data_IF_112878582439
#
_entry.id   IF_112878582439
#
_cell.length_a   1.000
_cell.length_b   1.000
_cell.length_c   1.000
_cell.angle_alpha   90.00
_cell.angle_beta   90.00
_cell.angle_gamma   90.00
#
_symmetry.space_group_name_H-M   'P 1'
#
loop_
_entity.id
_entity.type
_entity.pdbx_description
1 polymer ?
#
# COMPACT_ATOMS: atom_id res chain seq x y z
N UNK A 1 45.97 -60.15 51.91
CA UNK A 1 45.22 -59.37 51.02
C UNK A 1 44.05 -58.16 51.71
N UNK A 2 44.41 -56.72 51.68
CA UNK A 2 43.65 -55.85 52.12
C UNK A 2 43.05 -54.96 51.11
N UNK A 3 42.15 -53.97 51.33
CA UNK A 3 41.80 -53.03 50.72
C UNK A 3 42.56 -51.80 49.88
N UNK A 4 42.32 -51.18 49.02
CA UNK A 4 42.98 -49.82 48.41
C UNK A 4 42.15 -48.56 49.27
N UNK A 5 42.33 -47.77 49.84
CA UNK A 5 42.44 -46.46 50.37
C UNK A 5 43.56 -45.77 49.80
N UNK A 6 43.17 -44.92 48.67
CA UNK A 6 44.15 -43.62 49.43
C UNK A 6 43.41 -42.26 49.19
N UNK A 7 43.48 -41.44 50.19
CA UNK A 7 43.31 -40.55 50.41
C UNK A 7 44.55 -39.18 50.41
N UNK A 8 45.03 -38.55 49.77
CA UNK A 8 45.64 -37.29 50.01
C UNK A 8 47.00 -36.95 50.55
N UNK A 9 47.81 -36.83 49.91
CA UNK A 9 48.40 -35.27 49.87
C UNK A 9 49.73 -34.96 49.70
N UNK A 10 50.18 -34.27 48.56
CA UNK A 10 51.17 -33.82 48.60
C UNK A 10 51.03 -32.47 47.73
N UNK A 11 51.51 -31.25 48.55
CA UNK A 11 52.20 -30.27 47.55
C UNK A 11 52.27 -29.52 46.66
N UNK A 12 52.15 -28.30 45.70
CA UNK A 12 52.57 -27.38 46.95
C UNK A 12 52.65 -26.55 45.70
N UNK A 13 52.33 -24.99 45.76
CA UNK A 13 52.91 -23.72 45.21
C UNK A 13 52.81 -23.86 43.01
N UNK A 14 52.19 -23.47 42.88
CA UNK A 14 53.31 -21.61 41.61
C UNK A 14 51.58 -21.21 40.80
N UNK A 15 51.85 -19.89 41.47
CA UNK A 15 50.77 -19.07 40.96
C UNK A 15 51.57 -18.78 39.42
N UNK A 16 50.69 -18.91 38.21
CA UNK A 16 51.25 -18.36 36.95
C UNK A 16 50.22 -16.94 36.62
N UNK A 17 50.38 -16.31 36.37
CA UNK A 17 49.24 -15.17 35.95
C UNK A 17 49.33 -15.70 34.22
N UNK A 18 47.55 -15.96 34.21
CA UNK A 18 47.42 -16.12 32.61
C UNK A 18 46.64 -14.74 32.18
N UNK A 19 47.25 -13.62 32.15
CA UNK A 19 46.10 -12.77 31.27
C UNK A 19 45.28 -13.69 30.17
N UNK A 20 44.30 -13.27 30.34
CA UNK A 20 43.00 -13.80 29.43
C UNK A 20 41.97 -12.53 29.43
N UNK A 21 42.47 -11.71 27.90
CA UNK A 21 42.27 -11.37 27.20
C UNK A 21 40.41 -11.77 26.80
N UNK A 22 39.26 -11.33 27.72
CA UNK A 22 38.02 -11.47 27.66
C UNK A 22 37.58 -10.45 26.67
N UNK A 23 37.87 -10.60 25.59
CA UNK A 23 36.67 -10.05 24.21
C UNK A 23 35.23 -9.91 24.87
N UNK A 24 34.70 -9.38 25.68
CA UNK A 24 33.54 -9.30 25.71
C UNK A 24 32.58 -8.77 24.59
N UNK A 25 32.51 -9.52 23.65
CA UNK A 25 31.41 -9.84 22.85
C UNK A 25 29.94 -9.06 23.29
N UNK A 26 29.88 -7.49 23.28
CA UNK A 26 28.83 -7.20 23.77
C UNK A 26 27.88 -7.54 23.15
N UNK A 27 26.57 -7.91 24.28
CA UNK A 27 25.31 -8.60 23.23
C UNK A 27 24.83 -7.43 22.97
N UNK A 28 23.90 -7.57 21.74
CA UNK A 28 23.39 -5.90 21.04
C UNK A 28 22.04 -5.84 21.94
N UNK A 29 22.16 -4.77 22.73
CA UNK A 29 20.85 -4.40 23.44
C UNK A 29 19.99 -4.36 22.92
N UNK A 30 18.67 -4.70 23.20
CA UNK A 30 17.23 -4.89 22.11
C UNK A 30 16.96 -4.16 21.59
N UNK A 31 17.26 -2.90 21.34
CA UNK A 31 16.28 -1.39 21.13
C UNK A 31 17.19 -0.55 20.28
N UNK A 32 18.89 -0.82 19.61
CA UNK A 32 19.33 0.24 18.99
C UNK A 32 18.75 0.42 17.18
N UNK A 33 17.90 1.66 17.38
CA UNK A 33 17.29 1.81 16.04
C UNK A 33 18.55 2.81 15.66
N UNK A 34 19.49 2.42 14.32
CA UNK A 34 20.45 2.77 13.19
C UNK A 34 19.75 4.36 12.61
N UNK A 35 18.47 4.49 12.86
CA UNK A 35 17.80 5.89 11.88
C UNK A 35 17.43 7.10 13.29
N UNK A 36 17.58 6.67 14.97
CA UNK A 36 17.74 7.60 15.25
C UNK A 36 18.77 7.92 16.04
N UNK A 37 18.67 8.90 16.59
CA UNK A 37 20.22 9.91 17.01
C UNK A 37 20.72 8.73 18.73
N UNK A 38 22.12 8.85 18.80
CA UNK A 38 22.31 8.17 19.80
C UNK A 38 21.66 8.21 21.49
N UNK A 39 21.18 9.75 21.34
CA UNK A 39 20.90 10.39 22.56
C UNK A 39 19.53 9.99 22.77
N UNK A 40 18.57 10.28 21.47
CA UNK A 40 16.87 9.33 20.99
C UNK A 40 17.16 8.03 21.43
N UNK A 41 18.05 6.93 21.17
CA UNK A 41 17.95 5.55 21.52
C UNK A 41 18.36 5.18 22.47
N UNK A 42 19.13 6.68 23.47
CA UNK A 42 19.60 5.82 25.02
C UNK A 42 18.63 6.42 25.67
N UNK A 43 17.81 7.26 25.17
CA UNK A 43 16.64 7.92 26.13
C UNK A 43 15.31 6.64 25.61
N UNK A 44 15.22 6.44 24.52
CA UNK A 44 14.31 5.10 24.12
C UNK A 44 14.47 4.00 25.22
N UNK A 45 16.20 3.64 25.18
CA UNK A 45 16.39 2.62 26.12
C UNK A 45 15.92 2.70 27.69
N UNK A 46 15.17 4.02 28.31
CA UNK A 46 14.89 4.16 29.49
C UNK A 46 13.62 3.45 29.84
N UNK A 47 13.64 2.39 30.77
CA UNK A 47 12.49 1.25 31.03
C UNK A 47 11.76 2.07 32.13
N UNK A 48 11.83 3.56 31.98
CA UNK A 48 10.56 3.94 32.59
C UNK A 48 9.53 5.27 31.50
N UNK A 49 10.35 4.92 29.88
CA UNK A 49 9.42 5.49 29.02
C UNK A 49 8.37 4.43 28.40
N UNK A 50 6.99 4.78 28.17
CA UNK A 50 6.42 3.65 27.48
C UNK A 50 6.84 3.91 26.05
N UNK A 51 7.43 2.70 26.20
CA UNK A 51 8.19 1.85 25.25
C UNK A 51 7.57 0.72 23.76
N UNK A 52 6.62 1.53 22.82
CA UNK A 52 6.76 0.15 21.71
C UNK A 52 7.34 0.67 20.42
N UNK A 53 8.22 -0.13 19.90
CA UNK A 53 8.97 -0.29 18.61
C UNK A 53 7.39 -1.06 17.62
N UNK A 54 6.52 -0.02 17.10
CA UNK A 54 6.00 -0.76 15.55
C UNK A 54 6.66 -0.97 14.01
N UNK A 55 6.81 -1.67 13.51
CA UNK A 55 7.19 -2.06 12.37
C UNK A 55 5.88 -2.17 11.69
N UNK A 56 5.58 -1.04 11.17
CA UNK A 56 4.25 -1.12 10.38
C UNK A 56 4.14 0.66 10.01
N UNK A 57 3.34 0.21 8.30
CA UNK A 57 4.04 2.05 7.94
C UNK A 57 3.30 2.95 8.56
N UNK A 58 2.96 2.78 9.58
CA UNK A 58 1.68 3.93 10.41
C UNK A 58 1.99 4.10 11.71
N UNK A 59 2.63 5.43 11.85
CA UNK A 59 2.74 6.23 13.46
C UNK A 59 4.13 5.55 13.81
N UNK A 60 5.12 5.18 13.94
CA UNK A 60 5.99 5.90 14.93
C UNK A 60 5.81 7.45 15.59
N UNK A 61 7.09 7.30 16.61
CA UNK A 61 6.63 8.64 17.36
C UNK A 61 7.10 9.94 16.28
N UNK A 62 6.30 11.31 16.30
CA UNK A 62 6.58 12.75 15.98
C UNK A 62 7.99 12.97 15.50
N UNK A 63 8.84 13.45 14.85
CA UNK A 63 10.01 13.78 14.48
C UNK A 63 10.05 15.43 15.58
N UNK A 64 8.44 15.65 15.99
CA UNK A 64 8.46 16.85 17.03
C UNK A 64 9.25 16.37 18.64
N UNK A 65 8.02 15.30 18.72
CA UNK A 65 8.40 14.34 20.20
C UNK A 65 9.80 13.95 20.18
N UNK A 66 10.23 13.49 18.97
CA UNK A 66 11.92 13.12 19.09
C UNK A 66 12.97 14.20 19.45
N UNK A 67 12.21 15.05 19.18
CA UNK A 67 12.97 16.50 19.81
C UNK A 67 12.52 17.08 21.05
N UNK A 68 11.78 17.19 21.63
CA UNK A 68 11.47 17.57 22.82
C UNK A 68 11.56 16.93 23.49
N UNK A 69 11.97 15.16 23.52
CA UNK A 69 12.84 14.65 24.33
C UNK A 69 13.85 14.61 24.05
N UNK A 70 14.84 14.93 23.12
CA UNK A 70 16.59 14.73 23.02
C UNK A 70 16.76 16.43 23.58
N UNK A 71 15.61 17.35 23.84
CA UNK A 71 15.94 18.72 24.32
C UNK A 71 15.02 19.05 24.86
N UNK A 72 14.56 18.77 26.20
CA UNK A 72 13.91 19.07 27.27
C UNK A 72 13.90 20.47 27.60
N UNK A 73 12.14 21.54 27.67
CA UNK A 73 12.85 22.37 28.90
C UNK A 73 13.24 22.62 30.04
N UNK A 74 14.19 22.88 30.05
CA UNK A 74 14.63 23.19 31.60
C UNK A 74 14.37 23.30 32.77
N UNK A 75 13.22 24.26 32.52
CA UNK A 75 12.35 25.14 33.34
C UNK A 75 10.79 24.10 34.20
N UNK A 76 11.04 22.96 33.77
CA UNK A 76 9.57 22.34 33.77
C UNK A 76 10.09 21.60 34.89
N UNK A 77 9.35 21.12 35.78
CA UNK A 77 9.17 20.08 36.67
C UNK A 77 9.12 18.79 36.21
N UNK A 78 8.63 18.43 35.28
CA UNK A 78 8.70 16.79 34.38
C UNK A 78 8.65 17.35 32.97
N UNK A 79 9.13 17.53 32.31
CA UNK A 79 9.79 17.70 30.88
C UNK A 79 8.75 16.78 30.24
N UNK A 80 9.17 15.71 30.52
CA UNK A 80 9.05 14.12 29.85
C UNK A 80 7.69 14.19 29.73
N UNK A 81 6.86 14.31 30.46
CA UNK A 81 5.47 13.99 30.86
C UNK A 81 5.04 15.31 30.18
N UNK A 82 5.47 16.35 29.89
CA UNK A 82 4.68 17.29 28.71
C UNK A 82 5.03 16.95 27.71
N UNK A 83 6.57 16.14 27.37
CA UNK A 83 6.33 16.09 25.63
C UNK A 83 5.48 14.95 25.46
N UNK A 84 5.29 13.77 26.29
CA UNK A 84 4.30 12.84 26.28
C UNK A 84 3.05 13.47 26.28
N UNK A 85 2.18 14.19 26.54
CA UNK A 85 1.12 14.81 26.63
C UNK A 85 0.62 15.77 25.41
N UNK A 86 1.88 16.44 25.05
CA UNK A 86 1.53 17.15 23.64
C UNK A 86 1.90 16.31 22.30
N UNK A 87 2.50 14.81 22.62
CA UNK A 87 2.09 13.77 21.02
C UNK A 87 0.88 13.05 21.61
N UNK A 88 0.20 13.23 22.45
CA UNK A 88 -1.07 12.49 22.67
C UNK A 88 -2.25 13.70 21.89
N UNK A 89 -1.80 14.79 22.29
CA UNK A 89 -3.20 15.79 22.09
C UNK A 89 -2.84 15.70 20.71
N UNK A 90 -1.52 15.49 19.37
CA UNK A 90 -0.82 15.76 18.22
C UNK A 90 -2.25 14.44 17.49
N UNK A 91 -1.82 13.75 18.14
CA UNK A 91 -2.40 12.24 17.65
C UNK A 91 -3.89 12.08 17.94
N UNK A 92 -4.29 13.03 19.06
CA UNK A 92 -5.87 12.86 18.78
C UNK A 92 -6.60 13.73 17.63
N UNK A 93 -5.34 14.91 17.50
CA UNK A 93 -5.72 15.83 16.40
C UNK A 93 -5.39 14.52 14.95
N UNK A 94 -5.09 14.09 14.59
CA UNK A 94 -4.70 13.23 13.98
C UNK A 94 -6.04 11.75 13.52
N UNK A 95 -6.50 11.22 14.95
CA UNK A 95 -7.65 10.71 14.63
C UNK A 95 -8.96 11.07 14.11
N UNK A 96 -9.05 12.55 14.29
CA UNK A 96 -10.30 13.68 13.94
C UNK A 96 -10.15 13.50 12.13
N UNK A 97 -9.15 14.03 11.94
CA UNK A 97 -8.53 13.91 10.33
C UNK A 97 -8.98 12.69 9.87
N UNK A 98 -8.74 11.40 10.15
CA UNK A 98 -8.72 10.10 9.32
C UNK A 98 -10.01 9.91 9.64
N UNK A 99 -10.93 9.58 11.04
CA UNK A 99 -12.10 9.79 10.76
C UNK A 99 -13.34 10.57 10.32
N UNK A 100 -12.59 11.71 9.81
CA UNK A 100 -13.54 12.95 8.84
C UNK A 100 -13.32 12.48 7.35
N UNK A 101 -11.74 11.58 7.10
CA UNK A 101 -11.94 11.05 5.60
C UNK A 101 -12.53 9.78 5.64
N UNK A 102 -12.78 9.09 6.59
CA UNK A 102 -13.57 7.89 6.63
C UNK A 102 -15.16 8.19 6.48
N UNK A 103 -15.80 9.15 7.06
CA UNK A 103 -16.93 9.58 6.98
C UNK A 103 -17.45 10.60 4.90
N UNK A 104 -16.33 10.95 4.78
CA UNK A 104 -16.54 11.34 3.13
C UNK A 104 -16.79 10.31 2.44
N UNK A 105 -15.57 9.35 2.71
CA UNK A 105 -15.65 7.69 1.81
C UNK A 105 -17.06 7.24 1.91
N UNK A 106 -17.31 7.18 3.10
CA UNK A 106 -18.59 6.52 3.65
C UNK A 106 -20.02 7.48 3.05
N UNK A 107 -19.72 8.76 2.88
CA UNK A 107 -20.99 9.50 2.78
C UNK A 107 -21.12 9.79 1.13
N UNK A 108 -20.07 9.29 0.33
CA UNK A 108 -19.65 8.88 -0.91
C UNK A 108 -20.11 7.60 -1.73
N UNK A 109 -19.53 6.80 -0.75
CA UNK A 109 -19.29 5.27 -1.48
C UNK A 109 -20.47 3.85 -0.75
N UNK A 110 -20.99 4.50 0.15
CA UNK A 110 -21.66 3.69 1.06
C UNK A 110 -22.62 4.37 2.18
N UNK A 111 -23.53 5.22 2.02
CA UNK A 111 -24.19 6.28 2.82
C UNK A 111 -24.53 5.48 4.00
N UNK A 112 -25.54 3.86 3.53
CA UNK A 112 -25.85 3.66 4.79
C UNK A 112 -25.22 2.72 5.68
N UNK A 113 -24.03 3.00 5.70
CA UNK A 113 -23.05 2.67 6.54
C UNK A 113 -22.46 3.82 7.72
N UNK A 114 -22.76 5.55 7.19
CA UNK A 114 -22.60 6.47 7.38
C UNK A 114 -22.91 6.71 9.66
N UNK A 115 -24.11 6.66 9.73
CA UNK A 115 -24.52 6.24 11.10
C UNK A 115 -24.13 5.43 11.82
N UNK A 116 -23.48 4.13 11.13
CA UNK A 116 -22.47 3.17 12.15
C UNK A 116 -21.37 3.67 12.65
N UNK A 117 -20.75 4.33 11.80
CA UNK A 117 -19.38 4.91 11.95
C UNK A 117 -19.17 6.35 12.72
N UNK A 118 -20.26 6.59 12.51
CA UNK A 118 -20.12 7.87 13.86
C UNK A 118 -20.44 7.58 15.13
N UNK A 119 -21.37 6.22 14.71
CA UNK A 119 -21.79 5.78 16.64
C UNK A 119 -20.54 4.71 16.88
N UNK A 120 -19.63 4.12 16.16
CA UNK A 120 -18.19 3.73 16.70
C UNK A 120 -17.28 4.64 16.77
N UNK A 121 -16.69 5.85 16.41
CA UNK A 121 -16.40 7.06 16.74
C UNK A 121 -16.95 7.26 18.45
N UNK A 122 -17.98 7.83 18.28
CA UNK A 122 -18.55 8.13 19.53
C UNK A 122 -18.21 7.53 21.02
N UNK A 123 -18.50 6.33 20.74
CA UNK A 123 -17.92 4.70 21.58
C UNK A 123 -16.49 4.73 22.30
N UNK A 124 -15.71 5.06 20.70
CA UNK A 124 -14.45 4.98 21.44
C UNK A 124 -13.63 6.54 22.10
N UNK A 125 -14.24 7.85 21.37
CA UNK A 125 -14.30 8.68 22.50
C UNK A 125 -14.79 7.87 24.14
N UNK A 126 -16.01 7.73 24.42
CA UNK A 126 -16.23 7.28 25.68
C UNK A 126 -14.82 6.38 26.14
N UNK A 127 -14.61 5.44 25.58
CA UNK A 127 -13.78 4.40 26.02
C UNK A 127 -12.32 5.06 26.08
N UNK A 128 -11.99 5.70 25.52
CA UNK A 128 -10.75 6.45 25.55
C UNK A 128 -11.05 7.74 27.07
N UNK A 129 -12.08 7.95 27.40
CA UNK A 129 -11.90 9.16 28.27
C UNK A 129 -11.97 8.17 29.74
N UNK A 130 -12.97 6.77 29.79
CA UNK A 130 -12.99 6.76 30.54
C UNK A 130 -11.95 4.91 31.13
N UNK A 131 -11.39 4.15 30.22
CA UNK A 131 -10.37 3.21 29.77
C UNK A 131 -9.40 3.61 30.91
N UNK A 132 -8.97 4.65 30.98
CA UNK A 132 -7.28 5.15 31.57
C UNK A 132 -7.25 5.43 32.21
N UNK A 133 -7.99 5.51 33.52
CA UNK A 133 -8.55 6.17 35.13
C UNK A 133 -7.50 5.06 36.09
N UNK A 134 -6.92 5.53 36.24
CA UNK A 134 -5.77 4.87 37.22
C UNK A 134 -6.28 4.36 38.67
N UNK A 135 -7.62 3.46 38.47
CA UNK A 135 -7.68 2.82 39.38
C UNK A 135 -7.00 1.34 39.51
N UNK A 136 -6.02 0.66 39.03
CA UNK A 136 -5.45 -0.48 38.80
C UNK A 136 -3.51 -0.74 38.52
N UNK A 137 -3.09 0.91 38.16
CA UNK A 137 -1.90 0.99 37.44
C UNK A 137 -1.21 1.48 38.30
N UNK A 138 -0.49 0.95 39.84
CA UNK A 138 -0.13 1.72 40.74
C UNK A 138 1.79 1.16 40.60
N UNK A 139 1.65 0.52 39.82
CA UNK A 139 3.19 -0.10 39.17
C UNK A 139 4.20 0.37 38.56
N UNK A 140 2.95 1.42 37.89
CA UNK A 140 3.91 1.74 36.17
C UNK A 140 4.55 2.86 35.91
N UNK A 141 5.58 3.98 36.31
CA UNK A 141 5.41 5.30 35.44
C UNK A 141 4.75 5.30 34.35
N UNK A 142 3.83 6.23 33.68
CA UNK A 142 3.32 6.93 32.77
C UNK A 142 2.50 5.62 32.15
N UNK A 143 1.40 4.60 33.06
CA UNK A 143 0.74 3.66 32.40
C UNK A 143 -0.50 3.90 31.90
N UNK A 144 -0.88 5.06 32.66
CA UNK A 144 -2.16 6.39 31.53
C UNK A 144 -1.80 6.73 30.33
N UNK A 145 -0.49 7.01 30.24
CA UNK A 145 0.02 7.56 29.08
C UNK A 145 -0.09 6.73 27.40
N UNK A 146 0.10 5.35 28.03
CA UNK A 146 0.39 4.58 27.70
C UNK A 146 -0.61 3.73 27.07
N UNK A 147 -1.61 3.51 28.05
CA UNK A 147 -3.29 3.11 27.68
C UNK A 147 -3.63 3.97 26.72
N UNK A 148 -3.64 5.76 26.82
CA UNK A 148 -4.32 6.62 26.12
C UNK A 148 -3.55 6.57 24.43
N UNK A 149 -2.20 6.32 24.26
CA UNK A 149 -1.31 5.85 22.92
C UNK A 149 -2.02 4.62 21.88
N UNK A 150 -2.36 3.69 22.85
CA UNK A 150 -2.75 2.39 22.65
C UNK A 150 -3.97 2.52 21.84
N UNK A 151 -4.81 3.31 22.71
CA UNK A 151 -6.12 3.33 22.37
C UNK A 151 -6.09 4.34 21.05
N UNK A 152 -5.66 5.34 20.98
CA UNK A 152 -5.50 6.08 19.50
C UNK A 152 -4.77 5.16 18.51
N UNK A 153 -3.93 4.24 18.63
CA UNK A 153 -3.42 3.63 17.42
C UNK A 153 -4.14 2.36 17.25
N UNK A 154 -4.93 1.75 18.06
CA UNK A 154 -5.84 0.84 17.43
C UNK A 154 -6.84 1.58 16.64
N UNK A 155 -7.48 2.73 16.93
CA UNK A 155 -8.22 3.57 16.28
C UNK A 155 -7.88 3.68 15.13
N UNK A 156 -6.76 4.82 14.89
CA UNK A 156 -6.38 4.54 13.43
C UNK A 156 -6.39 3.94 12.65
N UNK A 157 -5.73 2.52 13.60
CA UNK A 157 -5.51 1.62 12.37
C UNK A 157 -7.03 0.75 11.89
N UNK A 158 -7.86 0.90 12.80
CA UNK A 158 -9.19 0.32 12.65
C UNK A 158 -9.99 1.21 11.12
N UNK A 159 -9.69 2.61 11.85
CA UNK A 159 -10.25 3.65 10.79
C UNK A 159 -9.18 3.47 9.00
N UNK A 160 -8.44 3.31 9.13
CA UNK A 160 -7.20 3.11 8.19
C UNK A 160 -7.93 1.82 7.24
N UNK A 161 -7.80 0.51 7.98
CA UNK A 161 -8.50 -0.60 7.20
C UNK A 161 -10.20 -0.25 6.84
N UNK A 162 -10.78 0.13 8.19
CA UNK A 162 -12.45 0.59 7.16
C UNK A 162 -12.37 1.66 6.09
N UNK A 163 -11.98 2.26 6.23
CA UNK A 163 -11.73 3.22 4.83
C UNK A 163 -11.43 2.12 4.14
N UNK A 164 -10.25 1.93 3.82
CA UNK A 164 -9.44 1.28 2.67
C UNK A 164 -10.66 0.23 2.52
N UNK A 165 -11.62 -1.15 3.20
CA UNK A 165 -12.59 -1.87 2.56
C UNK A 165 -13.98 -1.06 2.26
N UNK A 166 -13.95 0.26 2.59
CA UNK A 166 -15.25 1.12 2.04
C UNK A 166 -14.86 1.40 0.51
N UNK A 167 -13.35 1.96 0.54
CA UNK A 167 -13.08 2.75 -0.89
C UNK A 167 -12.60 0.82 -1.72
N UNK A 168 -12.50 0.24 -0.68
CA UNK A 168 -12.24 -1.00 -1.82
C UNK A 168 -13.65 -1.94 -1.95
N UNK A 169 -14.46 -1.54 -1.70
CA UNK A 169 -15.93 -2.24 -1.73
C UNK A 169 -16.13 -2.77 -3.50
N UNK A 170 -15.33 -2.05 -4.28
CA UNK A 170 -15.70 -2.27 -5.73
C UNK A 170 -14.08 -3.00 -6.05
N UNK A 171 -13.30 -3.55 -5.19
CA UNK A 171 -12.38 -4.07 -5.63
C UNK A 171 -12.88 -6.06 -5.64
N UNK A 172 -12.89 -6.92 -7.03
CA UNK A 172 -12.37 -7.80 -7.36
C UNK A 172 -12.20 -8.50 -8.22
N UNK A 173 -11.60 -9.58 -7.92
CA UNK A 173 -10.76 -10.23 -9.38
C UNK A 173 -11.41 -11.27 -9.99
N UNK A 174 -11.51 -11.74 -11.46
CA UNK A 174 -12.34 -12.95 -11.81
C UNK A 174 -11.22 -13.64 -12.87
N UNK A 175 -10.79 -14.77 -12.15
CA UNK A 175 -10.00 -15.23 -12.41
C UNK A 175 -10.64 -16.54 -14.08
N UNK A 176 -12.04 -16.35 -14.01
CA UNK A 176 -12.55 -17.70 -14.86
C UNK A 176 -11.83 -17.17 -16.11
N UNK A 177 -11.62 -17.26 -17.16
CA UNK A 177 -11.26 -17.06 -18.51
C UNK A 177 -12.13 -17.57 -19.33
N UNK A 178 -12.54 -16.70 -20.64
CA UNK A 178 -13.57 -17.49 -21.84
C UNK A 178 -12.94 -18.20 -21.79
N UNK A 179 -14.18 -19.13 -23.06
CA UNK A 179 -13.66 -20.45 -23.09
C UNK A 179 -13.23 -20.45 -24.47
N UNK A 180 -11.82 -21.11 -24.27
CA UNK A 180 -10.84 -21.15 -25.81
C UNK A 180 -11.61 -21.96 -26.46
N UNK A 181 -11.81 -21.56 -27.59
CA UNK A 181 -12.48 -21.60 -29.14
C UNK A 181 -13.80 -21.37 -28.93
N UNK A 182 -14.29 -20.02 -29.30
CA UNK A 182 -15.68 -20.10 -29.68
C UNK A 182 -16.79 -20.31 -27.73
N UNK A 183 -16.03 -19.19 -27.28
CA UNK A 183 -16.74 -18.91 -25.75
C UNK A 183 -17.84 -17.84 -25.59
N UNK A 184 -18.66 -17.81 -24.87
CA UNK A 184 -19.04 -16.63 -23.61
C UNK A 184 -18.50 -17.04 -22.31
N UNK A 185 -18.47 -16.25 -21.65
CA UNK A 185 -18.08 -15.98 -19.74
C UNK A 185 -18.74 -15.24 -19.26
N UNK A 186 -18.99 -14.91 -18.72
CA UNK A 186 -19.42 -13.71 -17.39
C UNK A 186 -18.67 -13.76 -16.61
N UNK A 187 -17.87 -12.42 -16.28
CA UNK A 187 -16.88 -11.97 -15.06
C UNK A 187 -17.30 -11.09 -13.86
N UNK A 188 -17.38 -11.80 -13.14
CA UNK A 188 -18.15 -11.42 -11.64
C UNK A 188 -17.34 -10.35 -11.25
N UNK A 189 -17.13 -9.10 -10.53
CA UNK A 189 -16.57 -8.31 -10.22
C UNK A 189 -17.29 -7.18 -8.95
N UNK A 190 -17.24 -8.06 -8.07
CA UNK A 190 -18.35 -8.28 -7.13
C UNK A 190 -20.01 -7.37 -7.42
N UNK A 191 -20.17 -6.42 -7.32
CA UNK A 191 -21.90 -6.01 -8.07
C UNK A 191 -21.92 -5.48 -9.46
N UNK A 192 -20.89 -5.94 -10.11
CA UNK A 192 -20.58 -5.70 -11.41
C UNK A 192 -19.99 -6.38 -12.45
N UNK A 193 -20.81 -6.36 -13.42
CA UNK A 193 -20.42 -7.78 -14.77
C UNK A 193 -19.84 -7.62 -15.53
N UNK A 194 -19.07 -8.13 -16.27
CA UNK A 194 -18.26 -8.15 -17.51
C UNK A 194 -19.10 -9.32 -18.41
N UNK A 195 -19.86 -9.83 -18.95
CA UNK A 195 -19.94 -10.69 -19.84
C UNK A 195 -19.27 -10.52 -21.29
N UNK A 196 -18.50 -11.78 -21.61
CA UNK A 196 -17.31 -11.53 -22.69
C UNK A 196 -18.02 -12.44 -23.70
N UNK A 197 -18.08 -12.33 -24.94
CA UNK A 197 -18.01 -13.14 -26.02
C UNK A 197 -16.98 -13.03 -27.25
N UNK A 198 -16.47 -14.04 -27.57
CA UNK A 198 -15.51 -13.91 -28.83
C UNK A 198 -15.84 -14.65 -29.75
N UNK A 199 -14.68 -14.79 -30.70
CA UNK A 199 -15.38 -15.24 -32.19
C UNK A 199 -14.22 -16.80 -32.12
N UNK A 200 -12.89 -16.37 -31.66
CA UNK A 200 -11.99 -17.35 -31.78
C UNK A 200 -11.19 -16.53 -30.49
N UNK A 201 -9.99 -17.48 -29.79
CA UNK A 201 -9.02 -17.85 -29.21
C UNK A 201 -7.53 -17.97 -29.11
N UNK A 202 -7.05 -17.73 -30.37
CA UNK A 202 -5.71 -18.18 -30.87
C UNK A 202 -4.15 -18.04 -29.39
N UNK A 203 -3.60 -18.95 -29.29
CA UNK A 203 -2.37 -18.92 -28.57
C UNK A 203 -1.29 -18.10 -29.50
N UNK A 204 -0.91 -16.63 -28.57
CA UNK A 204 -0.38 -15.50 -29.00
C UNK A 204 0.79 -16.02 -28.36
N UNK A 205 2.12 -15.07 -28.89
CA UNK A 205 3.36 -15.61 -28.32
C UNK A 205 3.92 -16.88 -27.76
N UNK A 206 3.26 -17.26 -26.72
CA UNK A 206 3.78 -18.64 -26.11
C UNK A 206 1.81 -19.42 -25.82
N UNK A 207 2.25 -20.69 -25.42
CA UNK A 207 0.84 -20.89 -24.60
C UNK A 207 0.25 -20.63 -23.82
N UNK A 208 0.74 -20.00 -23.04
CA UNK A 208 -0.02 -18.95 -21.76
C UNK A 208 -0.89 -17.48 -22.33
N UNK A 209 -0.63 -17.24 -23.44
CA UNK A 209 -1.64 -15.63 -23.43
C UNK A 209 -2.60 -16.21 -25.02
N UNK A 210 -3.51 -15.59 -24.98
CA UNK A 210 -4.96 -15.79 -26.41
C UNK A 210 -5.04 -14.50 -26.50
N UNK A 211 -5.09 -14.31 -27.64
CA UNK A 211 -5.54 -13.41 -28.25
C UNK A 211 -6.82 -13.77 -29.19
N UNK A 212 -7.46 -13.21 -27.86
CA UNK A 212 -8.80 -13.19 -29.03
C UNK A 212 -9.74 -11.98 -29.82
N UNK A 213 -10.32 -12.95 -30.37
CA UNK A 213 -10.97 -11.68 -31.88
C UNK A 213 -12.26 -11.58 -32.01
N UNK A 214 -12.51 -10.64 -32.48
CA UNK A 214 -14.13 -9.79 -32.61
C UNK A 214 -14.83 -9.83 -31.13
N UNK A 215 -14.31 -9.59 -30.21
CA UNK A 215 -14.60 -9.18 -28.39
C UNK A 215 -15.74 -8.58 -28.61
N UNK A 216 -17.28 -8.90 -28.19
CA UNK A 216 -18.31 -8.72 -27.74
C UNK A 216 -17.71 -8.33 -26.07
N UNK A 217 -18.27 -7.18 -25.60
CA UNK A 217 -18.68 -7.40 -24.09
C UNK A 217 -19.92 -6.61 -23.66
N UNK A 218 -20.24 -6.74 -23.23
CA UNK A 218 -21.65 -6.03 -22.08
C UNK A 218 -20.74 -5.98 -20.91
N UNK A 219 -20.85 -4.66 -20.23
CA UNK A 219 -20.38 -4.37 -19.00
C UNK A 219 -21.55 -3.75 -18.38
N UNK A 220 -21.54 -3.81 -17.04
CA UNK A 220 -22.48 -3.28 -16.44
C UNK A 220 -22.05 -3.34 -14.58
N UNK A 221 -22.39 -1.88 -13.94
CA UNK A 221 -22.37 -1.65 -12.96
C UNK A 221 -23.64 -1.30 -12.05
N UNK A 222 -23.46 -1.17 -10.40
CA UNK A 222 -24.86 -0.59 -10.16
C UNK A 222 -25.05 0.92 -10.48
N UNK A 223 -24.40 1.79 -11.02
CA UNK A 223 -24.70 3.00 -11.43
C UNK A 223 -24.51 3.34 -13.32
N UNK A 224 -24.02 2.06 -14.09
CA UNK A 224 -24.04 2.04 -15.42
C UNK A 224 -25.15 0.94 -15.86
N UNK A 225 -25.51 0.93 -16.56
CA UNK A 225 -27.32 0.07 -17.19
C UNK A 225 -25.91 -0.80 -18.58
N UNK A 226 -26.27 -1.66 -18.76
CA UNK A 226 -25.53 -2.39 -19.91
C UNK A 226 -25.12 -1.76 -20.79
N UNK A 227 -23.87 -1.38 -20.86
CA UNK A 227 -22.95 -0.99 -22.28
C UNK A 227 -22.65 -1.82 -23.11
N UNK A 228 -22.80 -1.81 -24.38
CA UNK A 228 -22.57 -2.72 -25.73
C UNK A 228 -21.42 -2.51 -25.91
N UNK A 229 -20.17 -3.26 -25.64
CA UNK A 229 -18.95 -2.78 -26.42
C UNK A 229 -18.23 -3.85 -27.65
N UNK A 230 -17.58 -3.87 -28.43
CA UNK A 230 -16.89 -4.27 -29.61
C UNK A 230 -15.42 -3.58 -29.59
N UNK A 231 -14.45 -4.74 -28.94
CA UNK A 231 -13.38 -4.46 -29.61
C UNK A 231 -12.77 -5.40 -30.36
N UNK A 232 -11.50 -5.58 -31.41
CA UNK A 232 -11.46 -5.86 -32.46
C UNK A 232 -10.41 -7.28 -31.64
N UNK A 233 -10.01 -7.43 -30.70
CA UNK A 233 -8.71 -8.41 -29.91
C UNK A 233 -8.72 -7.91 -28.85
N UNK A 234 -8.93 -8.64 -27.72
CA UNK A 234 -8.19 -9.01 -26.07
C UNK A 234 -7.38 -9.99 -25.68
N UNK A 235 -6.38 -9.58 -25.58
CA UNK A 235 -5.17 -10.51 -24.51
C UNK A 235 -5.80 -11.09 -23.14
N UNK A 236 -6.47 -12.55 -23.11
CA UNK A 236 -6.22 -13.45 -21.90
C UNK A 236 -4.95 -14.43 -21.61
N UNK A 237 -4.84 -14.41 -20.45
CA UNK A 237 -3.74 -15.07 -20.00
C UNK A 237 -3.69 -15.94 -19.07
N UNK A 238 -3.77 -17.64 -19.32
CA UNK A 238 -4.15 -18.60 -18.10
C UNK A 238 -2.60 -18.64 -16.90
N UNK A 239 -1.51 -17.73 -16.89
CA UNK A 239 -0.63 -17.69 -16.19
C UNK A 239 -1.68 -17.79 -14.80
N UNK A 240 -0.94 -18.36 -13.63
CA UNK A 240 -1.02 -19.09 -12.47
C UNK A 240 -1.47 -17.19 -11.54
N UNK A 241 -0.21 -16.49 -11.81
CA UNK A 241 -1.10 -15.07 -11.08
C UNK A 241 -1.53 -14.25 -11.76
N UNK A 242 -2.02 -14.33 -13.65
CA UNK A 242 -2.78 -13.15 -14.24
C UNK A 242 -4.17 -13.25 -13.88
N UNK A 243 -4.98 -12.75 -14.35
CA UNK A 243 -6.27 -13.23 -13.82
C UNK A 243 -7.36 -12.24 -15.38
N UNK A 244 -8.24 -12.50 -15.23
CA UNK A 244 -8.99 -11.87 -16.62
C UNK A 244 -9.55 -10.70 -16.41
N UNK A 245 -10.03 -10.37 -15.35
CA UNK A 245 -10.67 -8.91 -15.27
C UNK A 245 -10.34 -8.72 -13.54
N UNK A 246 -9.92 -7.56 -13.38
CA UNK A 246 -10.04 -7.18 -11.97
C UNK A 246 -11.09 -5.68 -11.93
N UNK A 247 -11.38 -5.00 -10.51
CA UNK A 247 -12.24 -3.75 -10.59
C UNK A 247 -11.39 -3.44 -9.79
N UNK A 248 -11.21 -2.21 -9.67
CA UNK A 248 -10.62 -1.25 -8.31
C UNK A 248 -9.35 -0.68 -8.42
N UNK A 249 -8.40 -0.16 -7.29
CA UNK A 249 -7.35 0.31 -7.79
C UNK A 249 -6.23 -0.48 -8.48
N UNK A 250 -5.33 0.73 -9.23
CA UNK A 250 -3.93 -0.09 -9.90
C UNK A 250 -2.86 0.92 -9.11
N UNK A 251 -2.89 1.33 -7.82
CA UNK A 251 -2.13 2.51 -7.07
C UNK A 251 -0.92 1.32 -7.11
N UNK A 252 -1.09 -0.05 -6.62
CA UNK A 252 0.37 -0.71 -6.45
C UNK A 252 0.88 -1.49 -7.58
N UNK A 253 0.01 -1.17 -8.92
CA UNK A 253 0.25 -1.70 -10.39
C UNK A 253 0.19 -3.00 -10.43
N UNK A 254 0.77 -3.97 -11.43
CA UNK A 254 0.84 -4.99 -11.91
C UNK A 254 1.55 -6.22 -11.03
N UNK A 255 1.79 -5.87 -9.71
CA UNK A 255 2.64 -6.66 -8.24
C UNK A 255 2.08 -7.39 -8.25
N UNK A 256 0.50 -8.26 -8.70
CA UNK A 256 -0.15 -9.43 -8.38
C UNK A 256 -0.83 -9.83 -9.63
N UNK A 257 -0.02 -9.45 -10.60
CA UNK A 257 -0.67 -9.93 -12.33
C UNK A 257 -1.14 -8.84 -12.91
N UNK A 258 -1.13 -9.75 -13.88
CA UNK A 258 -1.69 -8.87 -15.60
C UNK A 258 -3.65 -8.84 -15.43
N UNK A 259 -4.15 -8.20 -16.15
CA UNK A 259 -5.61 -8.36 -15.82
C UNK A 259 -6.00 -8.05 -17.49
N UNK A 260 -6.73 -8.89 -17.79
CA UNK A 260 -7.17 -8.31 -19.44
C UNK A 260 -8.48 -7.21 -19.50
N UNK A 261 -8.92 -7.35 -18.80
CA UNK A 261 -10.26 -6.40 -18.72
C UNK A 261 -10.27 -6.19 -16.80
N UNK A 262 -10.55 -4.44 -16.89
CA UNK A 262 -9.58 -3.66 -15.84
C UNK A 262 -11.07 -2.17 -15.49
N UNK A 263 -11.77 -2.96 -14.67
CA UNK A 263 -13.04 -1.33 -14.46
C UNK A 263 -11.93 -0.77 -13.06
N UNK A 264 -11.80 0.43 -13.37
CA UNK A 264 -11.40 1.49 -12.15
C UNK A 264 -11.32 2.53 -12.70
N UNK A 265 -11.66 3.96 -12.33
CA UNK A 265 -12.09 5.47 -12.63
C UNK A 265 -10.63 5.84 -12.94
N UNK A 266 -10.06 5.86 -14.38
CA UNK A 266 -8.96 6.71 -14.82
C UNK A 266 -8.90 7.66 -14.40
N UNK A 267 -9.73 8.37 -14.82
CA UNK A 267 -9.85 9.66 -14.96
C UNK A 267 -10.21 11.10 -13.86
N UNK A 268 -10.88 10.04 -12.64
CA UNK A 268 -11.15 10.18 -11.47
C UNK A 268 -12.37 11.81 -11.17
N UNK A 269 -13.17 10.51 -12.07
CA UNK A 269 -14.50 11.95 -12.37
C UNK A 269 -15.78 10.94 -11.75
N UNK A 270 -15.65 10.02 -10.88
CA UNK A 270 -16.11 9.05 -10.11
C UNK A 270 -17.25 8.05 -10.59
N UNK A 271 -17.31 8.07 -12.18
CA UNK A 271 -17.51 6.97 -12.77
C UNK A 271 -16.22 5.55 -13.22
N UNK A 272 -16.41 4.40 -13.32
CA UNK A 272 -15.57 3.65 -13.60
C UNK A 272 -15.61 3.39 -14.90
N UNK A 273 -14.31 3.64 -15.49
CA UNK A 273 -13.81 3.07 -16.76
C UNK A 273 -13.64 2.25 -17.56
N UNK A 274 -13.24 1.61 -18.19
CA UNK A 274 -12.47 0.21 -19.06
C UNK A 274 -11.43 0.43 -19.47
N UNK A 275 -10.58 -0.40 -19.11
CA UNK A 275 -9.39 -0.46 -19.78
C UNK A 275 -9.13 -2.42 -20.17
N UNK A 276 -9.14 -2.47 -20.86
CA UNK A 276 -8.39 -3.55 -22.00
C UNK A 276 -6.73 -3.70 -22.42
N UNK A 277 -6.83 -4.98 -22.25
CA UNK A 277 -5.64 -5.31 -22.93
C UNK A 277 -5.54 -6.27 -24.03
N UNK A 278 -5.00 -4.93 -25.12
CA UNK A 278 -5.54 -5.30 -26.47
C UNK A 278 -4.43 -5.89 -27.39
N UNK A 279 -3.38 -6.07 -27.07
CA UNK A 279 -1.68 -6.11 -27.60
C UNK A 279 -0.45 -6.77 -26.66
N UNK A 280 0.51 -6.41 -26.96
CA UNK A 280 1.84 -6.46 -26.33
C UNK A 280 2.73 -5.46 -26.97
N UNK A 281 2.20 -4.25 -27.57
CA UNK A 281 3.24 -3.18 -28.34
C UNK A 281 3.92 -2.26 -27.04
N UNK A 282 3.13 -2.70 -25.54
CA UNK A 282 4.13 -1.94 -24.82
C UNK A 282 5.84 -2.38 -24.66
N UNK A 283 6.36 -2.12 -23.65
CA UNK A 283 8.07 -1.81 -23.43
C UNK A 283 8.49 -3.14 -23.30
N UNK A 284 8.92 -3.38 -24.44
CA UNK A 284 9.50 -4.83 -24.11
C UNK A 284 8.53 -6.33 -24.48
N UNK A 285 7.88 -5.90 -24.92
CA UNK A 285 6.40 -6.76 -24.85
C UNK A 285 5.51 -7.05 -23.84
N UNK A 286 5.44 -5.64 -22.96
CA UNK A 286 4.44 -5.96 -21.76
C UNK A 286 2.94 -5.09 -23.01
N UNK A 287 2.28 -5.59 -21.50
CA UNK A 287 0.85 -5.04 -22.08
C UNK A 287 0.77 -3.81 -22.95
N UNK A 288 -0.21 -3.71 -24.26
CA UNK A 288 -0.58 -2.67 -24.51
C UNK A 288 -2.13 -2.58 -24.14
N UNK A 289 -2.85 -1.37 -24.11
CA UNK A 289 -4.41 -1.49 -23.51
C UNK A 289 -5.15 -0.16 -24.16
N UNK A 290 -6.70 -0.62 -24.14
CA UNK A 290 -7.53 0.13 -25.01
C UNK A 290 -8.13 0.70 -23.58
N UNK A 291 -8.46 2.18 -23.62
CA UNK A 291 -9.17 2.70 -22.74
C UNK A 291 -10.05 3.54 -22.88
N UNK A 292 -11.57 2.91 -22.55
CA UNK A 292 -12.59 3.66 -22.97
C UNK A 292 -12.97 4.31 -21.58
N UNK A 293 -13.42 5.51 -21.77
CA UNK A 293 -13.63 6.26 -20.40
C UNK A 293 -15.55 6.86 -20.64
N UNK A 294 -16.10 6.41 -18.98
CA UNK A 294 -17.50 6.45 -19.17
C UNK A 294 -17.68 8.00 -19.40
N UNK A 295 -18.39 8.28 -20.16
CA UNK A 295 -18.67 10.08 -20.39
C UNK A 295 -20.18 9.78 -20.00
N UNK A 296 -20.51 10.19 -18.53
CA UNK A 296 -22.21 10.25 -18.10
C UNK A 296 -22.72 11.76 -19.03
N UNK A 297 -22.11 12.64 -19.44
CA UNK A 297 -23.47 13.26 -20.46
C UNK A 297 -24.35 12.16 -21.55
N UNK A 298 -23.30 11.46 -21.82
CA UNK A 298 -23.73 10.69 -22.88
C UNK A 298 -23.93 9.43 -22.80
N UNK A 299 -24.12 8.79 -21.41
CA UNK A 299 -23.52 7.57 -20.69
C UNK A 299 -23.78 6.36 -21.64
N UNK A 300 -22.33 6.48 -21.93
CA UNK A 300 -21.38 5.62 -22.69
C UNK A 300 -20.31 5.18 -22.49
N UNK A 301 -19.66 4.57 -22.78
CA UNK A 301 -18.12 4.23 -23.46
C UNK A 301 -17.69 4.64 -24.16
N UNK A 302 -16.32 5.30 -23.99
CA UNK A 302 -16.04 6.22 -25.51
C UNK A 302 -14.75 5.79 -25.25
N UNK A 303 -14.10 5.35 -26.57
CA UNK A 303 -12.59 5.31 -26.75
C UNK A 303 -11.77 6.16 -26.72
N UNK A 304 -10.83 6.50 -25.62
CA UNK A 304 -9.55 7.53 -25.71
C UNK A 304 -8.36 7.37 -26.25
N UNK A 305 -8.57 7.37 -27.58
CA UNK A 305 -7.70 7.08 -28.36
C UNK A 305 -6.25 8.72 -28.28
N UNK A 306 -6.48 9.53 -27.78
CA UNK A 306 -5.31 10.38 -27.39
C UNK A 306 -4.47 10.15 -26.12
N UNK A 307 -4.76 9.46 -24.92
CA UNK A 307 -4.02 8.27 -24.70
C UNK A 307 -3.29 7.29 -25.50
N UNK A 308 -3.14 6.56 -26.02
CA UNK A 308 -2.95 5.90 -27.10
C UNK A 308 -1.80 6.74 -27.58
N UNK A 309 -1.70 8.08 -28.15
CA UNK A 309 -0.70 8.56 -28.95
C UNK A 309 0.24 9.13 -28.23
N UNK A 310 -0.27 9.44 -27.12
CA UNK A 310 0.80 9.90 -25.67
C UNK A 310 1.47 9.27 -24.81
N UNK A 311 1.65 7.69 -25.23
CA UNK A 311 2.25 6.38 -24.48
C UNK A 311 3.48 6.75 -25.12
N UNK A 312 3.30 6.72 -26.69
CA UNK A 312 4.86 6.25 -27.04
C UNK A 312 5.66 5.50 -27.02
N UNK A 313 5.15 4.07 -26.83
CA UNK A 313 5.91 3.00 -26.62
C UNK A 313 6.76 2.92 -25.06
N UNK A 314 5.57 3.56 -24.09
CA UNK A 314 5.69 3.51 -22.56
C UNK A 314 5.02 1.72 -22.29
N UNK A 315 5.04 1.39 -21.20
CA UNK A 315 4.41 0.50 -20.70
C UNK A 315 4.04 1.13 -19.37
N UNK A 316 2.40 0.68 -19.14
CA UNK A 316 1.48 1.58 -17.79
C UNK A 316 2.35 0.90 -16.93
N UNK A 317 2.54 1.38 -15.71
CA UNK A 317 2.86 0.98 -14.26
C UNK A 317 1.87 0.53 -13.35
N UNK A 318 1.16 2.14 -13.28
CA UNK A 318 0.21 2.20 -12.24
C UNK A 318 -1.17 3.30 -12.25
N UNK A 319 -1.93 3.14 -11.58
CA UNK A 319 -2.42 4.67 -11.92
C UNK A 319 -3.36 4.89 -10.31
N UNK A 320 -3.14 6.23 -10.06
CA UNK A 320 -2.94 6.84 -8.60
C UNK A 320 -3.93 7.80 -8.35
N UNK A 321 -4.61 8.32 -7.84
CA UNK A 321 -5.72 9.27 -8.20
C UNK A 321 -5.67 9.93 -9.61
N UNK A 322 -6.22 9.28 -10.60
CA UNK A 322 -6.48 9.73 -11.90
C UNK A 322 -5.37 9.88 -12.66
N UNK A 323 -3.80 9.74 -12.08
CA UNK A 323 -2.60 9.91 -13.01
C UNK A 323 -2.15 8.16 -13.08
N UNK A 324 -2.40 8.43 -14.38
CA UNK A 324 -1.37 7.45 -15.09
C UNK A 324 -0.13 7.34 -15.12
N UNK A 325 0.69 6.37 -14.39
CA UNK A 325 2.20 6.53 -14.63
C UNK A 325 2.77 5.47 -15.61
N UNK A 326 3.45 5.80 -16.11
CA UNK A 326 4.19 5.37 -17.40
C UNK A 326 5.62 4.78 -17.65
N UNK A 327 6.75 3.70 -18.10
CA UNK A 327 7.54 3.96 -17.84
C UNK A 327 8.35 3.21 -19.26
N UNK A 328 9.46 3.42 -19.58
CA UNK A 328 10.10 2.55 -20.75
C UNK A 328 11.41 2.90 -20.27
N UNK A 329 12.27 1.86 -21.31
CA UNK A 329 13.61 1.35 -21.01
C UNK A 329 13.60 0.99 -23.07
N UNK A 330 15.25 1.08 -23.01
CA UNK A 330 15.70 0.63 -24.23
C UNK A 330 17.21 0.62 -24.09
N UNK A 331 17.35 -0.95 -24.23
CA UNK A 331 18.92 -1.25 -24.11
C UNK A 331 19.42 -0.98 -22.75
N UNK A 332 20.61 -0.98 -22.20
CA UNK A 332 21.36 -1.02 -20.97
C UNK A 332 21.03 0.69 -20.35
N UNK A 333 21.04 1.82 -21.13
CA UNK A 333 21.07 2.95 -20.81
C UNK A 333 19.84 4.05 -20.64
N UNK A 334 19.26 4.07 -21.95
CA UNK A 334 17.33 4.37 -21.86
C UNK A 334 16.76 4.28 -20.83
N UNK A 335 16.49 5.46 -19.86
CA UNK A 335 15.18 4.78 -19.49
C UNK A 335 14.07 6.08 -19.36
N UNK A 336 13.09 6.02 -19.05
CA UNK A 336 12.16 6.96 -18.96
C UNK A 336 11.35 6.63 -18.49
N UNK A 337 10.11 8.36 -17.65
CA UNK A 337 8.66 7.93 -16.74
C UNK A 337 8.14 9.03 -17.37
N UNK A 338 6.99 8.61 -17.33
CA UNK A 338 5.82 9.43 -17.96
C UNK A 338 4.25 9.46 -17.09
N UNK A 339 3.89 10.85 -17.16
CA UNK A 339 2.90 10.88 -15.83
C UNK A 339 1.64 11.39 -16.51
N UNK A 340 0.69 10.89 -16.81
CA UNK A 340 -0.21 11.63 -17.67
C UNK A 340 -1.87 11.27 -16.50
N UNK A 341 -2.47 12.85 -16.84
CA UNK A 341 -3.23 13.08 -16.17
C UNK A 341 -4.49 13.48 -16.70
N UNK A 342 -6.29 13.21 -16.70
CA UNK A 342 -7.06 13.83 -17.56
C UNK A 342 -7.07 15.32 -16.77
N UNK A 343 -7.45 16.37 -17.67
CA UNK A 343 -8.03 17.86 -17.72
C UNK A 343 -9.35 17.41 -18.18
N UNK A 344 -10.60 17.49 -17.99
CA UNK A 344 -12.16 16.45 -18.14
C UNK A 344 -11.81 15.44 -18.65
N UNK A 345 -11.89 15.04 -20.09
CA UNK A 345 -12.16 13.85 -20.72
C UNK A 345 -10.47 13.69 -21.61
N UNK A 346 -9.80 14.97 -21.37
CA UNK A 346 -8.53 15.11 -22.76
C UNK A 346 -7.16 14.81 -21.23
N UNK A 347 -6.58 13.81 -21.86
CA UNK A 347 -5.43 13.26 -21.14
C UNK A 347 -4.41 14.28 -21.84
N UNK A 348 -3.01 14.58 -20.91
CA UNK A 348 -2.64 15.55 -20.91
C UNK A 348 -1.33 14.86 -20.06
N UNK A 349 0.00 15.37 -20.68
CA UNK A 349 1.65 14.70 -19.66
C UNK A 349 1.66 15.73 -18.89
N UNK A 350 2.05 15.53 -17.68
CA UNK A 350 1.85 16.51 -16.39
C UNK A 350 3.33 16.43 -16.14
N UNK A 351 4.33 15.23 -16.44
CA UNK A 351 5.54 15.03 -15.63
C UNK A 351 6.18 13.92 -16.69
N UNK A 352 7.38 13.84 -17.26
CA UNK A 352 8.57 13.17 -18.55
C UNK A 352 10.09 13.48 -17.64
N UNK A 353 9.90 12.70 -17.61
CA UNK A 353 11.55 12.14 -17.54
C UNK A 353 12.78 11.00 -18.00
N UNK A 354 13.76 11.71 -19.02
CA UNK A 354 13.74 10.91 -19.76
C UNK A 354 15.53 11.08 -19.31
N UNK A 355 16.06 9.20 -18.94
CA UNK A 355 17.61 9.36 -19.30
C UNK A 355 18.54 8.70 -19.80
N UNK A 356 19.49 8.81 -20.02
CA UNK A 356 20.51 8.21 -21.15
C UNK A 356 21.83 8.01 -20.22
N UNK A 357 21.86 7.55 -19.40
CA UNK A 357 23.27 6.72 -18.52
C UNK A 357 24.64 6.41 -19.12
N UNK A 358 24.12 6.68 -20.51
CA UNK A 358 25.41 5.69 -21.48
C UNK A 358 26.23 7.76 -21.73
N UNK A 359 24.94 8.85 -21.59
CA UNK A 359 25.50 9.84 -22.51
C UNK A 359 25.43 10.98 -21.01
N UNK A 360 24.66 11.01 -19.82
CA UNK A 360 24.91 11.73 -18.46
C UNK A 360 25.58 11.50 -17.44
N UNK A 361 26.00 10.49 -17.60
CA UNK A 361 27.69 10.29 -16.89
C UNK A 361 28.59 11.07 -17.54
N UNK A 362 29.33 11.53 -18.50
CA UNK A 362 30.47 12.36 -18.84
C UNK A 362 30.24 14.00 -19.27
N UNK A 363 29.86 14.61 -18.22
CA UNK A 363 29.77 15.87 -18.15
C UNK A 363 31.13 15.82 -17.02
N UNK A 364 31.96 17.16 -17.46
CA UNK A 364 33.10 17.69 -17.51
C UNK A 364 34.48 17.02 -16.69
N UNK A 365 35.64 16.86 -17.45
CA UNK A 365 36.26 16.87 -17.07
C UNK A 365 37.63 17.60 -17.86
#
# INVERSE_FOLDING_TARGET
MPHPIPLWLFLSLSAALLLTTASSQAQPSPAYNRFLSPEVNAALADPQLPVRKYRGNLSGWTKRFESCISQPAPDLSDPRRQCIAEEITYKLGVTAEYHQSLLEAAKEKMPAVVTGIEGQHRQWLERYKSSCDVENSQSLPFAREQCQLDLIDEFIHQTVQQRTTITSYREATAEQLPPTSQGSATLILGDARIAVTVDDCPTARNDFFHACENVRLVVSTPDIADQHLQLPRVIFSDREDDASAKRGSLEHGFAWGKYSLMLLDLNNDGHEDLMAWTGFEGNYGDPSYTYLLYDPDTQAFVENTAIQALIEMHSLSQVVDGQLEFWYRSGPCLRGEKSIRFEGQTPRIIARNDVNTCTDGLGDN
#
